data_IF_260335028443
#
_entry.id   IF_260335028443
#
_cell.length_a   1.000
_cell.length_b   1.000
_cell.length_c   1.000
_cell.angle_alpha   90.00
_cell.angle_beta   90.00
_cell.angle_gamma   90.00
#
_symmetry.space_group_name_H-M   'P 1'
#
loop_
_entity.id
_entity.type
_entity.pdbx_description
1 polymer ?
#
# COMPACT_ATOMS: atom_id res chain seq x y z
N UNK A 1 -12.79 2.98 -8.73
CA UNK A 1 -11.60 1.69 -9.79
C UNK A 1 -11.24 0.88 -8.57
N UNK A 2 -10.63 -0.33 -9.11
CA UNK A 2 -10.32 -1.53 -8.55
C UNK A 2 -8.30 -1.06 -8.37
N UNK A 3 -8.45 -1.48 -7.04
CA UNK A 3 -6.77 -1.37 -6.06
C UNK A 3 -6.84 -2.72 -5.71
N UNK A 4 -5.28 -2.67 -5.32
CA UNK A 4 -4.54 -4.14 -5.26
C UNK A 4 -3.47 -4.10 -3.57
N UNK A 5 -4.14 -4.72 -2.32
CA UNK A 5 -2.92 -4.44 -1.59
C UNK A 5 -2.58 -6.40 -1.36
N UNK A 6 -1.39 -5.85 -1.42
CA UNK A 6 -0.12 -7.35 -1.09
C UNK A 6 0.15 -7.33 0.11
N UNK A 7 -0.18 -8.72 0.17
CA UNK A 7 0.39 -8.84 1.83
C UNK A 7 1.02 -10.31 1.98
N UNK A 8 1.95 -10.59 3.06
CA UNK A 8 2.15 -11.95 3.20
C UNK A 8 0.74 -12.61 4.05
N UNK A 9 0.61 -14.28 4.06
CA UNK A 9 -0.39 -15.44 4.00
C UNK A 9 -0.75 -14.99 5.45
N UNK A 10 -0.51 -14.49 6.58
CA UNK A 10 -0.71 -14.29 7.68
C UNK A 10 -1.60 -13.11 7.80
N UNK A 11 -1.08 -12.21 7.14
CA UNK A 11 -1.70 -10.44 7.59
C UNK A 11 -2.89 -10.39 6.34
N UNK A 12 -2.78 -11.22 5.62
CA UNK A 12 -3.53 -11.31 4.65
C UNK A 12 -4.77 -12.24 4.91
N UNK A 13 -4.69 -13.43 5.77
CA UNK A 13 -5.97 -13.85 6.51
C UNK A 13 -6.66 -13.23 7.81
N UNK A 14 -5.51 -12.59 8.71
CA UNK A 14 -6.23 -11.56 9.21
C UNK A 14 -7.19 -10.17 8.47
N UNK A 15 -6.95 -9.55 7.83
CA UNK A 15 -7.18 -8.66 7.29
C UNK A 15 -8.98 -9.09 6.59
N UNK A 16 -8.79 -10.77 6.12
CA UNK A 16 -10.17 -11.08 5.70
C UNK A 16 -11.11 -11.33 6.93
N UNK A 17 -10.65 -12.09 7.91
CA UNK A 17 -11.03 -12.55 9.35
C UNK A 17 -11.71 -11.41 9.87
N UNK A 18 -10.72 -10.24 10.36
CA UNK A 18 -11.24 -9.07 10.56
C UNK A 18 -11.66 -7.63 10.54
N UNK A 19 -11.83 -8.46 8.90
CA UNK A 19 -13.09 -7.24 8.14
C UNK A 19 -12.05 -5.88 8.00
N UNK A 20 -10.75 -6.00 7.86
CA UNK A 20 -10.20 -4.44 7.79
C UNK A 20 -8.62 -4.63 7.50
N UNK A 21 -7.82 -3.46 7.03
CA UNK A 21 -6.80 -3.58 6.86
C UNK A 21 -5.84 -2.57 7.58
N UNK A 22 -4.65 -2.69 7.61
CA UNK A 22 -3.51 -2.31 8.80
C UNK A 22 -3.53 -0.85 8.05
N UNK A 23 -3.58 0.26 8.40
CA UNK A 23 -3.16 1.80 8.01
C UNK A 23 -1.30 1.82 8.49
N UNK A 24 -0.74 2.12 7.11
CA UNK A 24 0.71 2.26 7.57
C UNK A 24 1.11 3.60 8.04
N UNK A 25 2.06 3.79 9.43
CA UNK A 25 2.69 4.63 9.53
C UNK A 25 3.53 5.43 8.59
N UNK A 26 4.12 6.64 8.46
CA UNK A 26 4.76 7.52 7.73
C UNK A 26 6.09 7.23 7.95
N UNK A 27 6.54 6.69 9.31
CA UNK A 27 8.26 6.29 9.22
C UNK A 27 8.08 4.66 9.04
N UNK A 28 7.01 4.34 8.99
CA UNK A 28 7.27 2.83 8.05
C UNK A 28 6.86 2.58 7.07
N UNK A 29 7.29 3.73 6.25
CA UNK A 29 7.52 3.44 4.79
C UNK A 29 8.53 3.04 4.31
N UNK A 30 8.42 2.38 2.68
CA UNK A 30 9.47 1.51 2.42
C UNK A 30 11.32 1.72 2.22
N UNK A 31 11.02 3.03 2.34
CA UNK A 31 12.13 4.09 1.27
C UNK A 31 12.40 5.46 2.22
N UNK A 32 13.85 5.75 2.57
CA UNK A 32 14.05 6.80 3.42
C UNK A 32 13.59 8.31 2.74
N UNK A 33 12.93 8.49 1.32
CA UNK A 33 13.08 9.58 0.41
C UNK A 33 11.45 9.18 0.32
N UNK A 34 10.45 8.67 1.15
CA UNK A 34 9.28 8.76 1.53
C UNK A 34 8.71 9.75 2.07
N UNK A 35 7.29 10.23 1.45
CA UNK A 35 6.56 11.04 2.22
C UNK A 35 6.40 12.02 2.09
N UNK A 36 7.94 12.75 2.97
CA UNK A 36 7.99 14.08 2.48
C UNK A 36 9.60 14.57 1.73
N UNK A 37 10.29 14.14 0.45
CA UNK A 37 11.55 13.93 -0.05
C UNK A 37 11.97 14.87 -0.48
N UNK A 38 12.12 16.25 -0.07
CA UNK A 38 12.65 17.08 -0.53
C UNK A 38 14.22 17.44 -0.56
N UNK A 39 14.65 18.01 -1.38
CA UNK A 39 16.32 18.12 -1.28
C UNK A 39 16.38 19.36 -0.60
N UNK A 40 17.33 19.56 0.33
CA UNK A 40 17.69 20.32 1.54
C UNK A 40 19.61 20.23 1.50
N UNK A 41 19.55 21.50 1.38
CA UNK A 41 21.48 21.96 0.92
C UNK A 41 22.03 22.26 2.72
N UNK A 42 20.84 22.91 3.61
CA UNK A 42 21.26 23.26 4.79
C UNK A 42 20.86 22.28 5.97
N UNK A 43 21.82 21.91 7.19
CA UNK A 43 21.59 21.18 7.88
C UNK A 43 20.54 21.15 8.88
N UNK A 44 20.33 22.44 8.76
CA UNK A 44 19.16 23.11 9.47
C UNK A 44 17.88 22.82 8.92
N UNK A 45 17.57 22.86 7.65
CA UNK A 45 16.41 22.87 6.88
C UNK A 45 16.30 21.17 7.22
N UNK A 46 17.08 20.66 7.21
CA UNK A 46 17.01 18.32 7.03
C UNK A 46 16.70 18.36 8.11
N UNK A 47 17.29 18.68 9.86
CA UNK A 47 16.23 19.25 11.00
C UNK A 47 15.26 18.86 11.04
N UNK A 48 14.70 20.40 10.42
CA UNK A 48 13.23 20.66 10.31
C UNK A 48 12.48 19.79 9.87
N UNK A 49 13.09 19.24 8.75
CA UNK A 49 12.34 18.70 7.84
C UNK A 49 11.84 17.23 8.68
N UNK A 50 12.59 16.57 9.20
CA UNK A 50 12.54 15.53 10.02
C UNK A 50 11.67 15.52 11.20
N UNK A 51 11.64 16.85 11.92
CA UNK A 51 10.59 16.97 12.55
C UNK A 51 9.65 17.41 12.34
N UNK A 52 8.82 17.93 11.24
CA UNK A 52 7.87 18.20 10.66
C UNK A 52 7.38 16.65 10.08
N UNK A 53 8.20 15.80 9.44
CA UNK A 53 8.06 14.14 9.25
C UNK A 53 7.41 13.92 10.76
N UNK A 54 7.93 13.70 11.46
CA UNK A 54 7.57 13.61 13.23
C UNK A 54 6.23 14.02 14.07
N UNK A 55 5.80 14.90 12.93
CA UNK A 55 4.61 15.51 14.00
C UNK A 55 3.20 15.05 13.06
N UNK A 56 3.55 15.15 12.00
CA UNK A 56 2.53 14.32 10.76
C UNK A 56 2.87 12.71 11.00
N UNK A 57 3.25 12.13 11.83
CA UNK A 57 3.22 10.98 11.46
C UNK A 57 2.70 10.08 12.95
N UNK A 58 2.32 11.08 14.21
CA UNK A 58 1.29 11.08 14.78
C UNK A 58 -0.14 11.17 14.46
N UNK A 59 -0.58 11.92 13.81
CA UNK A 59 -1.81 11.80 13.23
C UNK A 59 -2.26 11.19 12.21
N UNK A 60 -1.42 11.02 11.32
CA UNK A 60 -1.76 10.57 9.88
C UNK A 60 -0.85 9.19 9.67
N UNK A 61 -1.62 8.72 8.87
CA UNK A 61 -1.49 7.29 8.45
C UNK A 61 -1.63 7.19 6.43
N UNK A 62 -1.08 6.17 6.20
CA UNK A 62 -1.82 5.89 4.64
C UNK A 62 -1.71 4.50 4.38
N UNK A 63 -2.47 4.62 3.31
CA UNK A 63 -2.85 3.04 2.67
C UNK A 63 -2.69 3.31 1.52
N UNK A 64 -1.37 1.92 0.92
CA UNK A 64 -0.74 1.68 -0.03
C UNK A 64 -1.42 0.95 -1.09
N UNK A 65 -2.01 0.76 -2.20
CA UNK A 65 -2.49 -0.18 -2.97
C UNK A 65 -1.45 -0.05 -4.25
N UNK A 66 -1.61 -0.89 -5.19
CA UNK A 66 -1.28 -0.78 -6.34
C UNK A 66 -2.63 -1.25 -7.74
N UNK A 67 -2.40 -0.52 -8.69
CA UNK A 67 -3.68 -0.58 -9.69
C UNK A 67 -3.00 -1.93 -10.45
N UNK A 68 -2.15 -2.35 -10.21
CA UNK A 68 -1.98 -4.33 -11.12
C UNK A 68 -1.39 -5.02 -9.87
N UNK A 69 -1.67 -6.13 -9.68
CA UNK A 69 -1.19 -7.12 -9.33
C UNK A 69 -0.05 -7.88 -10.17
N UNK A 70 -0.30 -8.19 -10.92
CA UNK A 70 0.25 -8.74 -12.20
C UNK A 70 1.79 -8.27 -12.24
N UNK A 71 2.27 -7.79 -11.30
CA UNK A 71 3.90 -7.55 -11.67
C UNK A 71 4.56 -8.63 -10.57
N UNK A 72 5.84 -9.33 -10.99
CA UNK A 72 6.29 -10.15 -10.36
C UNK A 72 7.13 -9.43 -9.13
N UNK A 73 7.63 -8.17 -9.23
CA UNK A 73 8.79 -7.59 -8.41
C UNK A 73 7.39 -7.02 -7.20
N UNK A 74 6.18 -6.56 -7.59
CA UNK A 74 5.21 -6.73 -6.45
C UNK A 74 5.29 -7.46 -5.56
N UNK A 75 4.94 -9.03 -6.30
CA UNK A 75 4.69 -10.25 -5.53
C UNK A 75 5.88 -11.03 -4.53
N UNK A 76 7.06 -10.64 -5.05
CA UNK A 76 8.48 -10.53 -4.24
C UNK A 76 8.68 -9.96 -3.39
N UNK A 77 8.63 -8.87 -3.89
CA UNK A 77 8.78 -7.92 -2.09
C UNK A 77 7.49 -7.40 -1.26
N UNK A 78 6.27 -7.23 -1.68
CA UNK A 78 5.24 -7.42 -1.15
C UNK A 78 4.30 -8.50 0.02
N UNK A 79 4.04 -9.38 -1.15
CA UNK A 79 3.44 -10.98 -0.86
C UNK A 79 4.85 -12.04 -0.65
N UNK A 80 5.29 -11.31 0.16
CA UNK A 80 6.26 -12.76 1.07
C UNK A 80 7.01 -13.63 -0.52
N UNK A 81 7.12 -13.19 -1.51
CA UNK A 81 8.23 -14.03 -2.08
C UNK A 81 7.02 -15.43 -2.86
N UNK A 82 6.50 -14.77 -3.05
CA UNK A 82 5.12 -15.11 -3.97
C UNK A 82 4.32 -16.79 -2.63
N UNK A 83 4.56 -16.22 -1.56
CA UNK A 83 3.62 -17.58 -0.44
C UNK A 83 2.50 -16.48 -0.23
N UNK A 84 2.58 -15.51 0.01
CA UNK A 84 1.52 -14.56 0.68
C UNK A 84 0.31 -14.34 -0.30
N UNK A 85 -0.84 -13.23 -0.58
CA UNK A 85 -1.77 -13.09 -1.21
C UNK A 85 -1.63 -11.66 -1.27
N UNK A 86 -2.66 -11.14 -2.37
CA UNK A 86 -3.55 -10.08 -2.63
C UNK A 86 -4.86 -9.82 -2.37
N UNK A 87 -5.18 -8.72 -1.98
CA UNK A 87 -6.62 -7.87 -1.96
C UNK A 87 -7.18 -7.21 -2.69
N UNK A 88 -7.93 -7.69 -3.69
CA UNK A 88 -8.53 -6.31 -4.31
C UNK A 88 -9.64 -6.00 -3.82
N UNK A 89 -9.91 -4.58 -4.16
CA UNK A 89 -10.60 -4.02 -3.57
C UNK A 89 -11.49 -2.99 -4.34
N UNK A 90 -12.54 -2.79 -4.99
CA UNK A 90 -13.11 -1.55 -5.28
C UNK A 90 -13.40 -0.30 -4.49
N UNK A 91 -12.74 0.75 -4.76
CA UNK A 91 -12.53 2.18 -4.05
C UNK A 91 -13.00 3.38 -4.57
N UNK A 92 -13.67 3.89 -3.63
CA UNK A 92 -14.70 5.60 -4.36
C UNK A 92 -12.69 6.31 -5.02
N UNK A 93 -13.20 6.63 -5.90
CA UNK A 93 -11.96 7.43 -7.09
C UNK A 93 -11.47 8.38 -6.45
N UNK A 94 -12.60 9.20 -5.53
CA UNK A 94 -12.06 10.40 -4.61
C UNK A 94 -11.14 9.83 -3.05
N UNK A 95 -11.02 8.59 -3.14
CA UNK A 95 -10.40 8.27 -1.77
C UNK A 95 -8.91 7.84 -1.79
N UNK A 96 -8.70 7.60 -3.11
CA UNK A 96 -7.13 6.96 -3.50
C UNK A 96 -6.73 8.22 -4.44
N UNK A 97 -5.20 8.56 -4.58
CA UNK A 97 -4.12 9.51 -5.01
C UNK A 97 -3.50 8.74 -5.25
N UNK A 98 -3.16 8.90 -7.22
CA UNK A 98 -2.15 7.87 -7.72
C UNK A 98 -1.06 8.55 -7.22
N UNK A 99 0.23 8.37 -6.70
CA UNK A 99 1.57 8.30 -7.53
C UNK A 99 2.43 8.66 -7.94
N UNK A 100 3.11 10.28 -8.10
CA UNK A 100 3.27 10.84 -9.01
C UNK A 100 5.52 10.17 -8.93
N UNK A 101 5.97 9.97 -9.77
CA UNK A 101 7.42 9.01 -9.77
C UNK A 101 8.28 10.04 -10.17
N UNK A 102 9.31 10.04 -9.50
CA UNK A 102 10.08 11.44 -10.18
C UNK A 102 11.59 10.64 -10.29
N UNK A 103 12.80 10.79 -10.68
CA UNK A 103 14.45 10.66 -10.53
C UNK A 103 15.09 11.64 -9.77
N UNK A 104 14.47 12.98 -9.56
CA UNK A 104 14.97 13.93 -8.53
C UNK A 104 14.08 14.06 -7.49
N UNK A 105 14.52 14.52 -6.10
CA UNK A 105 13.70 15.34 -5.17
C UNK A 105 13.31 16.41 -5.85
N UNK A 106 12.42 16.87 -5.24
CA UNK A 106 12.37 18.92 -5.38
C UNK A 106 12.90 19.74 -4.65
N UNK A 107 12.90 20.49 -4.89
CA UNK A 107 13.68 21.36 -4.14
C UNK A 107 12.99 22.61 -3.82
N UNK A 108 13.27 23.30 -2.68
CA UNK A 108 12.12 24.21 -2.72
C UNK A 108 11.72 25.49 -3.85
N UNK A 109 12.69 25.65 -4.47
CA UNK A 109 12.61 26.49 -5.22
C UNK A 109 12.12 26.25 -6.65
N UNK A 110 11.96 24.53 -6.83
CA UNK A 110 11.27 23.93 -8.15
C UNK A 110 9.70 23.82 -7.33
N UNK A 111 9.47 24.17 -6.30
CA UNK A 111 7.95 24.19 -5.47
C UNK A 111 7.50 25.93 -5.02
N UNK A 112 8.58 26.47 -5.31
CA UNK A 112 8.12 27.97 -5.52
C UNK A 112 8.30 28.64 -4.32
N UNK A 113 8.91 28.03 -3.59
CA UNK A 113 9.35 28.13 -2.17
C UNK A 113 10.84 28.64 -1.51
N UNK A 114 10.56 29.43 -0.69
CA UNK A 114 11.99 30.13 -0.35
C UNK A 114 12.75 29.25 1.35
N UNK A 115 11.80 29.09 1.95
CA UNK A 115 11.84 28.48 3.39
C UNK A 115 10.73 26.95 3.53
N UNK A 116 11.51 26.47 4.23
CA UNK A 116 10.13 25.03 4.83
C UNK A 116 9.17 25.86 5.42
N UNK A 117 9.27 27.12 6.30
CA UNK A 117 7.95 27.65 6.93
C UNK A 117 6.69 27.85 5.38
N UNK A 118 7.50 27.96 4.14
CA UNK A 118 6.28 28.31 3.15
C UNK A 118 5.53 27.23 3.10
N UNK A 119 5.94 25.69 3.10
CA UNK A 119 5.42 24.72 2.63
C UNK A 119 3.62 24.71 3.46
N UNK A 120 2.75 24.86 2.56
CA UNK A 120 1.41 24.80 2.61
C UNK A 120 0.95 23.20 2.60
N UNK A 121 -0.52 23.27 3.36
CA UNK A 121 -0.76 21.75 3.23
C UNK A 121 -1.14 21.07 1.27
N UNK A 122 -1.13 22.00 0.94
CA UNK A 122 -1.20 21.98 -0.45
C UNK A 122 0.20 20.97 -1.35
N UNK A 123 0.95 21.89 -0.96
CA UNK A 123 2.52 21.32 -0.77
C UNK A 123 3.02 19.91 -0.35
N UNK A 124 2.15 19.82 0.71
CA UNK A 124 2.31 18.35 1.74
C UNK A 124 1.22 17.28 0.95
N UNK A 125 0.53 17.76 0.61
CA UNK A 125 -0.12 16.79 -0.11
C UNK A 125 0.31 16.23 -1.66
N UNK A 126 0.60 17.03 -2.34
CA UNK A 126 1.87 16.79 -3.67
C UNK A 126 2.96 15.94 -3.24
N UNK A 127 3.70 16.49 -2.07
CA UNK A 127 5.18 16.01 -1.65
C UNK A 127 5.22 14.51 -1.00
N UNK A 128 3.79 13.98 -0.39
CA UNK A 128 2.98 12.69 -0.12
C UNK A 128 3.36 11.67 -1.52
N UNK A 129 2.53 12.21 -2.06
CA UNK A 129 2.19 11.30 -3.64
C UNK A 129 3.84 11.43 -4.46
N UNK A 130 4.42 12.47 -3.99
CA UNK A 130 6.14 11.83 -4.44
C UNK A 130 6.90 10.96 -4.55
N UNK A 131 7.42 9.69 -5.38
CA UNK A 131 7.85 8.76 -4.94
C UNK A 131 9.55 8.52 -5.86
N UNK A 132 10.21 8.12 -5.46
CA UNK A 132 11.47 7.42 -6.44
C UNK A 132 11.34 6.98 -7.64
N UNK A 133 11.61 7.25 -8.53
CA UNK A 133 11.11 6.40 -10.14
C UNK A 133 11.86 4.97 -10.13
N UNK A 134 12.55 4.42 -9.09
CA UNK A 134 13.03 3.41 -9.55
C UNK A 134 11.73 2.30 -8.63
N UNK A 135 10.67 2.82 -7.93
CA UNK A 135 9.38 2.13 -7.77
C UNK A 135 8.18 2.32 -8.89
N UNK A 136 8.32 2.95 -9.63
CA UNK A 136 7.21 2.75 -10.66
C UNK A 136 6.78 1.68 -11.08
N UNK A 137 7.25 0.59 -10.42
CA UNK A 137 6.50 -0.84 -10.50
C UNK A 137 5.22 -1.03 -10.35
N UNK A 138 5.40 -0.58 -8.84
CA UNK A 138 4.54 -0.48 -8.24
C UNK A 138 3.26 -0.27 -8.45
N UNK A 139 2.62 1.40 -9.38
CA UNK A 139 1.41 1.68 -9.45
C UNK A 139 0.96 2.20 -8.38
N UNK A 140 1.48 2.68 -7.88
CA UNK A 140 0.97 2.89 -6.30
C UNK A 140 -0.54 4.06 -6.05
N UNK A 141 -0.80 3.92 -5.82
CA UNK A 141 -2.32 4.56 -4.84
C UNK A 141 -2.45 4.78 -3.99
N UNK A 142 -2.34 5.76 -2.87
CA UNK A 142 -2.35 6.86 -1.66
C UNK A 142 -3.72 7.22 -0.99
N UNK A 143 -3.98 6.55 -0.17
CA UNK A 143 -5.05 6.93 0.49
C UNK A 143 -4.59 7.60 2.23
N UNK A 144 -5.05 8.92 2.51
CA UNK A 144 -4.21 9.61 3.87
C UNK A 144 -5.35 9.16 4.90
N UNK A 145 -5.12 8.78 5.80
CA UNK A 145 -5.72 8.35 7.28
C UNK A 145 -5.76 8.72 8.18
N UNK A 146 -6.48 9.77 8.87
CA UNK A 146 -6.19 10.57 10.36
C UNK A 146 -6.42 9.47 10.97
N UNK A 147 -5.35 9.41 11.93
CA UNK A 147 -4.89 7.94 12.92
C UNK A 147 -6.04 8.48 13.96
N UNK A 148 -6.93 7.53 14.16
CA UNK A 148 -7.65 7.50 15.36
C UNK A 148 -7.73 6.19 16.04
N UNK A 149 -8.33 5.94 17.13
CA UNK A 149 -8.59 4.77 18.28
C UNK A 149 -7.91 3.04 17.71
N UNK A 150 -6.25 3.95 17.98
CA UNK A 150 -5.66 2.94 17.80
C UNK A 150 -5.73 1.61 19.11
N UNK A 151 -5.24 0.66 18.44
CA UNK A 151 -4.95 -0.37 19.12
C UNK A 151 -3.94 -1.35 19.08
N UNK A 152 -3.48 -1.33 20.77
CA UNK A 152 -1.86 -2.08 21.23
C UNK A 152 -2.23 -3.38 21.02
N UNK A 153 -0.79 -4.02 20.33
CA UNK A 153 -0.68 -5.11 19.64
C UNK A 153 0.87 -5.11 20.33
N UNK A 154 1.06 -6.35 21.31
CA UNK A 154 2.37 -7.13 21.55
C UNK A 154 3.56 -5.10 21.89
N UNK A 155 2.45 -4.30 22.66
CA UNK A 155 3.17 -2.90 22.56
C UNK A 155 3.36 -2.07 22.20
N UNK A 156 2.68 -1.95 20.55
CA UNK A 156 2.89 -1.29 20.17
C UNK A 156 1.56 -1.32 19.45
N UNK A 157 1.41 0.25 18.91
CA UNK A 157 -0.10 1.01 18.62
C UNK A 157 -0.27 0.58 17.19
N UNK A 158 -0.58 0.09 16.23
CA UNK A 158 -1.47 -0.38 15.62
C UNK A 158 -2.41 0.46 14.57
N UNK A 159 -3.23 1.39 13.45
CA UNK A 159 -4.03 1.94 13.02
C UNK A 159 -4.73 0.60 12.24
N UNK A 160 -6.07 0.76 11.45
CA UNK A 160 -7.02 -0.39 11.16
C UNK A 160 -7.95 0.18 10.29
N UNK A 161 -8.43 -0.20 9.19
CA UNK A 161 -9.12 0.75 8.48
C UNK A 161 -10.33 -0.39 8.08
N UNK A 162 -11.28 0.04 8.33
CA UNK A 162 -12.79 -1.66 8.15
C UNK A 162 -13.09 -1.80 6.50
N UNK A 163 -13.27 -2.41 6.50
CA UNK A 163 -13.86 -2.98 4.88
C UNK A 163 -15.26 -1.70 4.50
N UNK A 164 -16.20 -1.44 3.75
CA UNK A 164 -16.89 -0.89 3.48
C UNK A 164 -17.29 -0.25 2.29
N UNK A 165 -18.51 -0.33 2.37
CA UNK A 165 -19.20 0.54 0.65
C UNK A 165 -17.94 1.13 -0.26
N UNK A 166 -17.42 1.87 0.66
CA UNK A 166 -16.05 2.55 -0.06
C UNK A 166 -14.98 1.97 -0.58
N UNK A 167 -14.73 0.48 0.10
CA UNK A 167 -13.26 -0.09 -0.08
C UNK A 167 -14.14 -1.62 0.12
N UNK A 168 -14.58 -1.87 -0.59
CA UNK A 168 -15.25 -3.10 -0.37
C UNK A 168 -14.46 -4.75 -1.20
N UNK A 169 -14.09 -5.47 -0.93
CA UNK A 169 -13.37 -6.40 -1.30
C UNK A 169 -14.34 -7.35 -2.37
N UNK A 170 -13.63 -7.07 -3.22
CA UNK A 170 -13.70 -7.93 -4.47
C UNK A 170 -13.05 -9.28 -4.95
N UNK A 171 -11.80 -9.19 -4.67
CA UNK A 171 -10.59 -10.50 -5.44
C UNK A 171 -9.93 -11.06 -4.10
N UNK A 172 -10.03 -12.10 -4.14
CA UNK A 172 -8.39 -12.55 -3.04
C UNK A 172 -7.77 -13.45 -3.68
N UNK A 173 -6.55 -13.10 -4.04
CA UNK A 173 -5.36 -13.55 -5.22
C UNK A 173 -4.30 -14.79 -4.20
N UNK A 174 -4.24 -15.71 -3.96
CA UNK A 174 -3.07 -15.89 -3.51
C UNK A 174 -2.17 -16.14 -4.12
N UNK A 175 -1.12 -16.49 -3.52
CA UNK A 175 0.53 -16.50 -4.57
C UNK A 175 0.44 -18.16 -4.66
N UNK A 176 2.00 -18.07 -6.09
CA UNK A 176 1.91 -19.88 -6.54
C UNK A 176 2.26 -20.78 -5.22
N UNK A 177 2.96 -19.97 -4.39
CA UNK A 177 3.54 -20.80 -3.06
C UNK A 177 2.91 -20.48 -2.27
N UNK A 178 1.84 -20.24 -1.87
CA UNK A 178 0.87 -20.13 -0.97
C UNK A 178 0.36 -21.72 -0.20
N UNK A 179 0.22 -22.06 0.53
CA UNK A 179 0.41 -23.19 1.43
C UNK A 179 -1.23 -23.31 2.04
N UNK A 180 -1.68 -22.48 2.31
CA UNK A 180 -3.25 -22.81 2.69
C UNK A 180 -4.54 -23.00 1.61
N UNK A 181 -5.31 -23.86 2.09
CA UNK A 181 -6.77 -24.75 1.17
C UNK A 181 -7.41 -23.95 0.49
N UNK A 182 -8.15 -23.92 -0.56
CA UNK A 182 -9.08 -22.76 -0.80
C UNK A 182 -10.05 -22.80 0.11
N UNK A 183 -10.27 -24.01 0.20
CA UNK A 183 -12.04 -24.06 1.10
C UNK A 183 -11.51 -23.05 2.53
N UNK A 184 -10.57 -23.03 3.00
CA UNK A 184 -10.30 -22.49 4.05
C UNK A 184 -10.53 -20.73 4.04
N UNK A 185 -10.25 -20.69 3.27
CA UNK A 185 -10.53 -19.36 2.58
C UNK A 185 -11.62 -18.56 1.93
N UNK A 186 -12.46 -19.63 1.17
CA UNK A 186 -13.58 -19.45 0.47
C UNK A 186 -14.27 -19.53 2.12
N UNK A 187 -14.46 -20.22 2.95
CA UNK A 187 -15.23 -20.46 4.46
C UNK A 187 -15.04 -19.00 5.29
N UNK A 188 -13.64 -18.66 5.18
CA UNK A 188 -13.32 -17.42 5.92
C UNK A 188 -13.87 -16.06 5.44
N UNK A 189 -14.18 -15.83 4.00
CA UNK A 189 -14.31 -14.83 3.44
C UNK A 189 -16.23 -14.69 3.54
N UNK A 190 -16.86 -15.77 3.54
CA UNK A 190 -18.33 -15.93 3.81
C UNK A 190 -18.90 -15.12 2.58
N UNK A 191 -18.93 -14.83 1.45
CA UNK A 191 -19.60 -14.01 0.38
C UNK A 191 -18.76 -14.33 -0.90
N UNK A 192 -20.20 -14.86 -1.68
CA UNK A 192 -19.24 -15.59 -2.91
C UNK A 192 -19.48 -14.44 -4.29
N UNK A 193 -19.92 -13.05 -3.80
CA UNK A 193 -19.20 -12.51 -4.56
C UNK A 193 -18.14 -11.84 -4.82
N UNK A 194 -17.12 -12.26 -4.24
CA UNK A 194 -15.78 -12.27 -4.04
C UNK A 194 -15.28 -13.43 -4.62
N UNK A 195 -14.17 -12.88 -5.83
CA UNK A 195 -13.52 -13.87 -6.77
C UNK A 195 -12.41 -14.49 -5.85
N UNK A 196 -11.97 -15.72 -5.83
CA UNK A 196 -10.92 -16.49 -5.13
C UNK A 196 -10.22 -17.20 -5.81
N UNK A 197 -9.07 -17.16 -6.00
CA UNK A 197 -8.08 -17.75 -7.48
C UNK A 197 -6.55 -17.57 -6.91
N UNK A 198 -5.76 -18.71 -7.29
CA UNK A 198 -4.51 -18.87 -7.23
C UNK A 198 -3.84 -18.02 -8.61
N UNK A 199 -2.92 -17.39 -8.08
CA UNK A 199 -2.10 -16.45 -9.37
C UNK A 199 -0.93 -17.39 -9.60
N UNK A 200 -0.10 -17.47 -10.93
CA UNK A 200 0.66 -17.78 -11.64
C UNK A 200 2.05 -17.20 -11.95
N UNK A 201 3.10 -17.20 -12.67
CA UNK A 201 3.56 -17.00 -13.94
C UNK A 201 3.39 -17.44 -15.03
N UNK A 202 3.02 -16.28 -15.88
CA UNK A 202 2.88 -16.32 -17.43
C UNK A 202 4.11 -17.20 -18.28
N UNK A 203 3.49 -18.12 -18.55
CA UNK A 203 4.22 -18.79 -19.68
C UNK A 203 4.83 -18.26 -21.14
N UNK A 204 4.46 -16.90 -21.08
CA UNK A 204 4.88 -16.13 -22.54
C UNK A 204 5.45 -14.49 -21.88
N UNK A 205 5.36 -13.98 -20.51
CA UNK A 205 5.62 -12.73 -20.23
C UNK A 205 6.04 -12.82 -18.79
N UNK A 206 6.99 -11.97 -18.63
CA UNK A 206 7.28 -11.45 -16.91
C UNK A 206 6.14 -11.19 -16.20
N UNK A 207 4.84 -11.60 -16.30
CA UNK A 207 3.58 -10.84 -15.73
C UNK A 207 3.09 -12.44 -14.85
N UNK A 208 2.80 -11.94 -13.81
CA UNK A 208 1.83 -13.09 -12.73
C UNK A 208 0.54 -13.00 -13.33
N UNK A 209 -0.58 -14.44 -13.65
CA UNK A 209 -1.41 -13.79 -14.29
C UNK A 209 -2.23 -15.16 -13.16
N UNK A 210 -3.38 -15.63 -13.50
CA UNK A 210 -4.44 -16.26 -13.19
C UNK A 210 -3.94 -17.71 -13.41
N UNK A 211 -3.97 -18.71 -12.35
CA UNK A 211 -4.62 -20.11 -12.85
C UNK A 211 -5.97 -20.50 -13.11
N UNK A 212 -6.31 -21.08 -14.07
CA UNK A 212 -6.92 -21.21 -14.73
C UNK A 212 -7.28 -22.57 -14.29
N UNK A 213 -6.84 -23.36 -13.78
CA UNK A 213 -6.92 -24.75 -13.63
C UNK A 213 -6.87 -25.23 -12.36
N UNK A 214 -8.37 -25.19 -12.03
CA UNK A 214 -8.84 -24.94 -10.35
C UNK A 214 -8.16 -26.20 -9.55
N UNK A 215 -7.50 -27.53 -10.30
CA UNK A 215 -6.98 -28.35 -9.79
C UNK A 215 -6.17 -28.38 -9.55
N UNK A 216 -5.40 -26.79 -9.51
CA UNK A 216 -4.09 -26.65 -8.84
C UNK A 216 -4.19 -25.70 -7.92
N UNK A 217 -5.05 -25.61 -7.23
CA UNK A 217 -5.03 -25.17 -5.99
C UNK A 217 -6.62 -25.92 -5.67
N UNK A 218 -6.75 -26.73 -4.85
CA UNK A 218 -8.17 -27.40 -4.48
C UNK A 218 -8.28 -26.82 -2.90
#
# INVERSE_FOLDING_TARGET
MRLYRFLGAEYGKRSIEERRIRVGRIEELNDDFEFIGVALAEKAERIALREMRRHLNVNNGVICMSKDWGSPLMWAHYADSHKGMVLGFDVSDRAFYEVEYQKKRPTLSDMGLNTLDDITPEDIKRLIRTKAEGWSYEQEYRAYIALKDGIVINGETHYFMPFSEKMKLKEIIVGSRYKGQRAELVAAVDDPSVDIYMARGSFEEFRVVRQNQESMWP
#
